data_IF_517561140975
#
_entry.id   IF_517561140975
#
_cell.length_a   1.000
_cell.length_b   1.000
_cell.length_c   1.000
_cell.angle_alpha   90.00
_cell.angle_beta   90.00
_cell.angle_gamma   90.00
#
_symmetry.space_group_name_H-M   'P 1'
#
loop_
_entity.id
_entity.type
_entity.pdbx_description
1 polymer ?
#
# COMPACT_ATOMS: atom_id res chain seq x y z
N UNK A 1 -24.25 -13.22 8.36
CA UNK A 1 -22.78 -13.64 8.71
C UNK A 1 -22.58 -14.34 10.13
N UNK A 2 -21.56 -14.30 10.10
CA UNK A 2 -20.91 -14.86 11.64
C UNK A 2 -19.67 -14.65 11.87
N UNK A 3 -19.39 -13.97 12.55
CA UNK A 3 -18.00 -13.69 13.35
C UNK A 3 -17.97 -13.21 14.51
N UNK A 4 -17.16 -13.92 15.36
CA UNK A 4 -17.41 -13.52 16.98
C UNK A 4 -15.74 -13.49 17.35
N UNK A 5 -15.98 -12.56 18.28
CA UNK A 5 -14.71 -12.00 18.91
C UNK A 5 -14.62 -12.27 20.78
N UNK A 6 -13.38 -12.78 20.80
CA UNK A 6 -13.21 -12.83 22.29
C UNK A 6 -11.74 -11.95 22.61
N UNK A 7 -12.01 -11.67 23.75
CA UNK A 7 -10.66 -10.72 24.61
C UNK A 7 -10.17 -11.73 26.08
N UNK A 8 -11.28 -12.55 26.35
CA UNK A 8 -11.00 -13.35 27.96
C UNK A 8 -10.56 -14.89 27.64
N UNK A 9 -9.92 -14.95 26.95
CA UNK A 9 -9.42 -16.94 26.50
C UNK A 9 -10.62 -17.39 25.93
N UNK A 10 -11.84 -16.91 25.12
CA UNK A 10 -12.79 -17.50 25.44
C UNK A 10 -13.77 -17.73 26.30
N UNK A 11 -13.65 -17.36 27.33
CA UNK A 11 -14.76 -17.24 27.68
C UNK A 11 -16.10 -16.50 28.10
N UNK A 12 -15.78 -15.59 26.85
CA UNK A 12 -17.17 -14.88 26.20
C UNK A 12 -17.05 -14.64 24.88
N UNK A 13 -18.06 -14.18 23.94
CA UNK A 13 -17.97 -14.37 22.58
C UNK A 13 -18.69 -13.09 22.09
N UNK A 14 -18.29 -11.77 21.54
CA UNK A 14 -19.37 -11.08 21.07
C UNK A 14 -19.73 -11.14 19.50
N UNK A 15 -20.67 -11.20 19.43
CA UNK A 15 -21.08 -10.94 17.41
C UNK A 15 -20.24 -9.43 16.86
N UNK A 16 -19.61 -9.13 15.90
CA UNK A 16 -18.93 -8.40 15.47
C UNK A 16 -19.06 -8.43 13.89
N UNK A 17 -20.30 -8.79 14.16
CA UNK A 17 -20.90 -8.79 11.97
C UNK A 17 -21.40 -6.94 11.71
N UNK A 18 -21.77 -6.34 12.45
CA UNK A 18 -22.42 -4.71 12.31
C UNK A 18 -21.50 -4.30 10.99
N UNK A 19 -22.18 -3.83 10.12
CA UNK A 19 -21.60 -3.27 8.41
C UNK A 19 -22.03 -4.41 7.63
N UNK A 20 -21.80 -5.88 7.91
CA UNK A 20 -21.45 -7.04 6.98
C UNK A 20 -22.79 -7.38 6.75
N UNK A 21 -22.87 -7.91 5.19
CA UNK A 21 -23.71 -8.85 4.49
C UNK A 21 -24.26 -9.87 4.64
N UNK A 22 -25.29 -10.23 4.50
CA UNK A 22 -25.89 -11.29 4.58
C UNK A 22 -25.24 -12.35 3.16
N UNK A 23 -23.81 -13.02 3.95
CA UNK A 23 -23.16 -13.73 2.77
C UNK A 23 -22.34 -14.43 4.00
N UNK A 24 -21.72 -15.86 3.37
CA UNK A 24 -20.76 -16.39 3.95
C UNK A 24 -19.39 -15.93 4.58
N UNK A 25 -19.03 -15.91 5.66
CA UNK A 25 -17.82 -15.28 5.92
C UNK A 25 -16.72 -16.37 5.91
N UNK A 26 -15.46 -16.63 4.87
CA UNK A 26 -14.98 -17.83 5.00
C UNK A 26 -13.51 -17.38 5.54
N UNK A 27 -12.74 -15.91 5.71
CA UNK A 27 -11.33 -15.63 5.23
C UNK A 27 -11.63 -14.63 6.59
N UNK A 28 -11.15 -14.22 7.95
CA UNK A 28 -10.92 -13.42 8.82
C UNK A 28 -9.11 -13.36 8.81
N UNK A 29 -8.94 -11.95 8.87
CA UNK A 29 -7.44 -11.63 8.86
C UNK A 29 -6.83 -9.97 9.62
N UNK A 30 -6.19 -10.23 10.73
CA UNK A 30 -5.82 -8.78 11.89
C UNK A 30 -4.55 -8.27 10.62
N UNK A 31 -4.63 -7.33 10.83
CA UNK A 31 -3.04 -6.65 10.46
C UNK A 31 -1.98 -7.00 11.33
N UNK A 32 -0.71 -7.31 11.22
CA UNK A 32 0.28 -7.11 12.30
C UNK A 32 0.81 -6.53 12.81
N UNK A 33 0.40 -5.10 12.60
CA UNK A 33 0.70 -3.64 13.21
C UNK A 33 -0.01 -3.17 13.66
N UNK A 34 -1.27 -3.28 13.49
CA UNK A 34 -2.24 -2.33 14.63
C UNK A 34 -4.01 -3.81 14.62
N UNK A 35 -3.95 -4.43 15.73
CA UNK A 35 -5.28 -5.07 16.25
C UNK A 35 -6.46 -4.44 15.68
N UNK A 36 -6.74 -3.11 15.78
CA UNK A 36 -7.81 -2.99 15.66
C UNK A 36 -8.24 -3.16 13.71
N UNK A 37 -7.43 -3.06 12.86
CA UNK A 37 -7.65 -3.43 11.89
C UNK A 37 -7.43 -5.07 11.29
N UNK A 38 -8.96 -5.23 11.01
CA UNK A 38 -9.50 -6.16 9.93
C UNK A 38 -9.76 -6.51 9.08
N UNK A 39 -9.67 -7.65 8.00
CA UNK A 39 -9.96 -8.04 7.20
C UNK A 39 -11.17 -9.36 7.09
N UNK A 40 -12.00 -8.88 6.41
CA UNK A 40 -12.64 -10.14 5.94
C UNK A 40 -13.20 -10.30 5.03
N UNK A 41 -12.74 -12.14 4.43
CA UNK A 41 -13.00 -12.24 3.20
C UNK A 41 -14.51 -12.61 3.24
N UNK A 42 -15.27 -12.50 2.37
CA UNK A 42 -16.80 -13.23 2.10
C UNK A 42 -17.05 -13.72 0.85
N UNK A 43 -18.03 -14.20 0.35
CA UNK A 43 -18.58 -14.64 -0.90
C UNK A 43 -19.17 -13.21 -2.06
N UNK A 44 -19.30 -12.27 -1.06
CA UNK A 44 -19.46 -10.91 -1.96
C UNK A 44 -17.96 -10.12 -1.86
N UNK A 45 -17.11 -10.44 -1.35
CA UNK A 45 -15.68 -9.97 -1.75
C UNK A 45 -15.28 -9.37 -0.53
N UNK A 46 -14.07 -8.37 0.05
CA UNK A 46 -13.33 -8.20 0.77
C UNK A 46 -14.34 -6.91 2.17
N UNK A 47 -14.24 -7.20 2.96
CA UNK A 47 -14.52 -6.08 4.01
C UNK A 47 -13.39 -5.61 4.91
N UNK A 48 -13.39 -4.55 5.45
CA UNK A 48 -12.55 -3.66 5.86
C UNK A 48 -13.26 -3.46 7.94
N UNK A 49 -12.34 -3.44 8.75
CA UNK A 49 -13.04 -2.31 9.83
C UNK A 49 -11.51 -1.94 10.68
N UNK A 50 -11.95 -1.15 11.45
CA UNK A 50 -10.88 0.08 11.61
C UNK A 50 -11.09 0.10 13.07
N UNK A 51 -12.13 -0.41 13.57
CA UNK A 51 -12.45 -0.25 14.64
C UNK A 51 -12.59 -1.76 15.36
N UNK A 52 -11.85 -2.55 15.54
CA UNK A 52 -11.42 -3.96 15.70
C UNK A 52 -12.52 -5.04 15.92
N UNK A 53 -13.67 -4.74 14.59
CA UNK A 53 -14.83 -5.20 14.58
C UNK A 53 -16.01 -4.59 14.97
N UNK A 54 -16.28 -3.80 15.52
CA UNK A 54 -17.04 -3.19 15.54
C UNK A 54 -18.04 -2.54 14.70
N UNK A 55 -17.71 -1.99 13.61
CA UNK A 55 -18.15 -2.07 12.49
C UNK A 55 -17.27 -2.40 11.19
N UNK A 56 -18.04 -2.78 9.79
CA UNK A 56 -17.50 -3.01 8.65
C UNK A 56 -17.94 -2.18 7.67
N UNK A 57 -17.15 -1.80 6.71
CA UNK A 57 -16.98 -1.44 5.40
C UNK A 57 -16.75 -2.17 4.16
N UNK A 58 -17.34 -2.12 3.04
CA UNK A 58 -16.87 -2.80 1.87
C UNK A 58 -15.61 -2.35 1.30
N UNK A 59 -14.51 -3.07 1.46
CA UNK A 59 -13.39 -2.68 0.75
C UNK A 59 -12.93 -2.81 -0.42
N UNK A 60 -13.26 -2.35 -1.18
CA UNK A 60 -13.87 -2.25 -3.02
C UNK A 60 -12.38 -1.48 -3.62
N UNK A 61 -11.95 -2.23 -4.76
CA UNK A 61 -10.99 -1.62 -5.54
C UNK A 61 -11.23 -1.79 -6.86
N UNK A 62 -10.21 -2.18 -8.09
CA UNK A 62 -10.65 -2.77 -9.32
C UNK A 62 -11.03 -4.18 -9.00
N UNK A 63 -10.78 -4.78 -7.57
CA UNK A 63 -11.29 -5.93 -7.47
C UNK A 63 -13.22 -6.30 -7.73
N UNK A 64 -12.93 -7.47 -8.99
CA UNK A 64 -14.68 -7.25 -9.19
C UNK A 64 -15.37 -8.62 -8.19
N UNK A 65 -16.34 -8.14 -8.02
CA UNK A 65 -17.12 -9.51 -7.02
C UNK A 65 -16.90 -10.85 -7.25
N UNK A 66 -16.45 -11.54 -6.41
CA UNK A 66 -15.71 -12.74 -6.32
C UNK A 66 -15.54 -13.30 -5.08
N UNK A 67 -16.18 -14.64 -4.55
CA UNK A 67 -15.62 -15.46 -3.32
C UNK A 67 -14.40 -15.33 -2.99
N UNK A 68 -14.11 -14.82 -1.79
CA UNK A 68 -12.84 -14.72 -1.12
C UNK A 68 -13.03 -15.99 0.00
N UNK A 69 -11.51 -16.97 -0.41
CA UNK A 69 -11.42 -17.64 0.25
C UNK A 69 -9.99 -17.71 1.23
N UNK A 70 -9.65 -16.85 0.90
CA UNK A 70 -8.04 -17.02 1.84
C UNK A 70 -7.64 -15.30 2.08
N UNK A 71 -6.88 -14.78 3.18
CA UNK A 71 -6.66 -13.52 3.49
C UNK A 71 -5.29 -13.54 3.87
N UNK A 72 -4.21 -12.94 3.47
CA UNK A 72 -3.25 -12.59 4.73
C UNK A 72 -2.85 -11.45 4.11
N UNK A 73 -2.40 -10.58 5.22
CA UNK A 73 -1.27 -9.16 5.12
C UNK A 73 0.19 -9.51 5.47
N UNK A 74 0.82 -9.22 4.52
CA UNK A 74 2.16 -9.94 4.36
C UNK A 74 2.73 -8.65 5.83
N UNK A 75 3.43 -9.15 6.43
CA UNK A 75 4.23 -8.21 8.14
C UNK A 75 5.15 -7.36 7.59
N UNK A 76 6.25 -7.77 6.65
CA UNK A 76 7.12 -6.92 6.35
C UNK A 76 6.73 -5.47 4.87
N UNK A 77 6.13 -5.59 3.89
CA UNK A 77 5.52 -5.04 2.56
C UNK A 77 4.39 -4.40 2.85
N UNK A 78 3.62 -4.84 4.38
CA UNK A 78 1.87 -4.37 4.41
C UNK A 78 0.89 -4.38 3.33
N UNK A 79 1.35 -5.72 1.87
CA UNK A 79 0.22 -6.27 1.17
C UNK A 79 -0.96 -7.29 1.57
N UNK A 80 -1.84 -6.38 1.46
CA UNK A 80 -3.29 -7.65 1.51
C UNK A 80 -3.07 -8.48 0.51
N UNK A 81 -2.80 -9.80 0.63
CA UNK A 81 -3.05 -11.20 -0.96
C UNK A 81 -4.22 -11.24 -0.39
N UNK A 82 -4.93 -11.53 -1.15
CA UNK A 82 -6.52 -12.03 -1.39
C UNK A 82 -6.72 -13.43 -2.26
N UNK A 83 -6.82 -14.30 -1.36
CA UNK A 83 -7.06 -15.67 -2.41
C UNK A 83 -8.64 -15.51 -3.03
N UNK A 84 -9.07 -15.62 -4.37
CA UNK A 84 -10.47 -15.53 -4.61
C UNK A 84 -10.90 -17.21 -5.47
N UNK A 85 -11.92 -17.86 -5.55
CA UNK A 85 -12.21 -18.52 -5.99
C UNK A 85 -12.24 -18.10 -7.80
N UNK A 86 -11.59 -18.79 -8.66
CA UNK A 86 -12.15 -18.52 -10.02
C UNK A 86 -11.40 -17.34 -10.63
N UNK A 87 -11.07 -16.30 -9.71
CA UNK A 87 -10.48 -15.06 -10.17
C UNK A 87 -8.75 -14.80 -9.89
N UNK A 88 -8.25 -15.58 -9.51
CA UNK A 88 -6.66 -15.65 -9.06
C UNK A 88 -6.84 -15.01 -7.69
N UNK A 89 -5.28 -14.47 -7.21
CA UNK A 89 -5.39 -13.88 -6.33
C UNK A 89 -5.14 -12.42 -6.67
N UNK A 90 -5.27 -11.38 -5.52
CA UNK A 90 -4.98 -9.54 -5.82
C UNK A 90 -4.03 -9.36 -4.50
N UNK A 91 -3.47 -8.14 -4.86
CA UNK A 91 -2.50 -7.94 -4.05
C UNK A 91 -2.83 -6.21 -3.88
N UNK A 92 -2.77 -5.56 -2.59
CA UNK A 92 -2.91 -4.19 -2.88
C UNK A 92 -1.88 -4.33 -1.35
N UNK A 93 -1.54 -2.84 -1.60
CA UNK A 93 -0.59 -1.89 -0.28
C UNK A 93 -2.15 -1.40 0.60
N UNK A 94 -1.86 -2.41 1.77
CA UNK A 94 -2.60 -1.57 2.89
C UNK A 94 -2.01 -0.72 3.80
N UNK A 95 -0.52 -0.02 3.84
CA UNK A 95 0.00 0.55 4.85
C UNK A 95 -0.74 1.51 5.62
N UNK A 96 -1.24 2.58 4.79
CA UNK A 96 -1.92 3.24 5.46
C UNK A 96 -3.03 2.82 6.46
N UNK A 97 -3.50 1.92 6.26
CA UNK A 97 -5.00 1.12 7.11
C UNK A 97 -4.64 1.30 8.49
N UNK A 98 -3.54 0.52 9.29
CA UNK A 98 -3.01 0.49 10.45
C UNK A 98 -2.95 2.35 11.20
N UNK A 99 -2.14 2.81 10.29
CA UNK A 99 -2.47 4.30 10.72
C UNK A 99 -3.79 4.57 10.95
N UNK A 100 -4.75 4.49 10.13
CA UNK A 100 -6.22 5.39 9.39
C UNK A 100 -6.57 4.77 10.96
N UNK A 101 -6.77 3.89 11.60
CA UNK A 101 -7.70 3.19 12.46
C UNK A 101 -7.11 4.46 13.55
N UNK A 102 -5.84 4.65 13.70
CA UNK A 102 -5.71 6.31 14.77
C UNK A 102 -6.02 7.36 15.18
N UNK A 103 -7.88 7.26 14.52
CA UNK A 103 -8.84 8.36 14.08
C UNK A 103 -7.85 9.64 13.66
N UNK A 104 -7.75 9.01 12.25
CA UNK A 104 -6.90 10.19 11.10
C UNK A 104 -7.93 10.59 10.56
N UNK A 105 -9.26 10.14 10.57
CA UNK A 105 -10.32 10.82 9.60
C UNK A 105 -10.65 12.06 10.11
N UNK A 106 -10.61 12.29 11.35
CA UNK A 106 -10.85 13.47 11.93
C UNK A 106 -10.06 14.77 11.88
N UNK A 107 -8.92 14.60 11.29
CA UNK A 107 -7.92 15.27 11.04
C UNK A 107 -8.15 16.34 9.95
N UNK A 108 -7.45 17.69 9.73
CA UNK A 108 -7.88 18.24 9.10
C UNK A 108 -6.76 17.62 7.34
N UNK A 109 -5.22 17.12 7.62
CA UNK A 109 -4.81 16.40 6.49
C UNK A 109 -3.51 15.88 7.79
N UNK A 110 -3.48 15.07 6.69
CA UNK A 110 -2.07 13.71 7.52
C UNK A 110 -1.24 13.43 6.33
N UNK A 111 -0.16 13.20 6.40
CA UNK A 111 0.60 12.26 5.84
C UNK A 111 1.42 10.63 6.81
N UNK A 112 1.14 9.97 5.78
CA UNK A 112 1.31 8.55 6.12
C UNK A 112 2.93 8.14 6.75
N UNK A 113 3.12 7.67 7.05
CA UNK A 113 4.56 6.70 7.27
C UNK A 113 4.97 6.21 5.58
N UNK A 114 6.01 6.55 5.32
CA UNK A 114 6.44 5.94 3.93
C UNK A 114 7.54 5.12 4.26
N UNK A 115 6.99 3.65 3.62
CA UNK A 115 7.99 2.35 3.20
C UNK A 115 9.18 2.81 3.17
N UNK A 116 10.23 2.05 3.31
CA UNK A 116 11.89 2.29 2.67
C UNK A 116 11.29 1.31 1.15
N UNK A 117 11.58 1.61 -0.43
CA UNK A 117 11.57 1.14 -1.37
C UNK A 117 13.20 1.52 -1.99
N UNK A 118 13.31 -0.10 -2.89
CA UNK A 118 14.87 -0.01 -3.23
C UNK A 118 14.88 0.83 -4.46
N UNK A 119 16.10 1.56 -4.92
CA UNK A 119 15.89 2.03 -5.69
C UNK A 119 15.90 1.35 -7.03
N UNK A 120 14.81 1.22 -7.75
CA UNK A 120 14.90 0.76 -9.24
C UNK A 120 15.82 0.73 -10.01
N UNK A 121 16.49 0.07 -10.93
CA UNK A 121 17.63 0.17 -11.94
C UNK A 121 17.23 -0.84 -12.75
N UNK A 122 16.93 0.89 -13.91
CA UNK A 122 16.47 0.07 -15.31
C UNK A 122 17.91 -0.01 -15.85
N UNK A 123 17.52 -1.55 -16.43
CA UNK A 123 19.00 -2.12 -17.33
C UNK A 123 18.21 -1.19 -18.25
N UNK A 124 19.75 -0.90 -19.09
CA UNK A 124 19.46 -0.12 -20.31
C UNK A 124 19.46 -1.47 -21.27
N UNK A 125 19.71 -2.73 -20.95
CA UNK A 125 19.63 -3.61 -21.96
C UNK A 125 18.31 -4.41 -22.05
N UNK A 126 17.35 -3.55 -21.72
CA UNK A 126 15.86 -4.10 -21.86
C UNK A 126 15.50 -3.63 -23.62
N UNK A 127 16.01 -3.09 -23.98
CA UNK A 127 16.65 -2.63 -25.58
C UNK A 127 17.41 -3.23 -26.00
N UNK A 128 18.19 -4.41 -25.94
CA UNK A 128 19.60 -5.29 -26.38
C UNK A 128 19.17 -6.47 -26.97
N UNK A 129 17.81 -6.50 -26.75
CA UNK A 129 17.09 -8.07 -27.24
C UNK A 129 15.56 -7.81 -28.52
N UNK A 130 15.08 -8.29 -28.59
CA UNK A 130 14.28 -8.82 -30.04
C UNK A 130 12.70 -9.04 -28.61
N UNK A 131 12.73 -8.61 -27.74
CA UNK A 131 11.63 -8.79 -26.73
C UNK A 131 10.09 -7.92 -27.17
N UNK A 132 10.36 -7.15 -28.57
CA UNK A 132 9.65 -6.63 -29.32
C UNK A 132 8.58 -7.26 -30.61
N UNK A 133 9.19 -8.72 -30.53
CA UNK A 133 8.33 -9.56 -31.48
C UNK A 133 6.86 -9.83 -30.57
N UNK A 134 6.35 -9.44 -31.48
CA UNK A 134 4.61 -8.91 -30.79
C UNK A 134 4.40 -10.39 -31.64
N UNK A 135 4.48 -10.92 -31.30
CA UNK A 135 3.58 -12.83 -31.51
C UNK A 135 2.95 -12.99 -29.69
N UNK A 136 1.91 -13.46 -29.91
CA UNK A 136 0.95 -13.64 -28.42
C UNK A 136 1.19 -13.14 -27.39
N UNK A 137 1.48 -11.63 -27.03
CA UNK A 137 1.38 -10.87 -26.12
C UNK A 137 1.01 -11.73 -24.99
N UNK A 138 2.13 -11.72 -24.05
CA UNK A 138 1.94 -12.01 -22.50
C UNK A 138 1.33 -11.28 -21.81
N UNK A 139 -0.07 -11.60 -21.40
CA UNK A 139 -0.56 -10.73 -20.27
C UNK A 139 0.25 -10.77 -18.94
N UNK A 140 0.71 -9.43 -19.01
CA UNK A 140 2.00 -8.80 -17.92
C UNK A 140 0.74 -8.05 -16.80
N UNK A 141 0.64 -8.73 -15.96
CA UNK A 141 0.35 -8.01 -14.75
C UNK A 141 0.82 -6.84 -14.51
N UNK A 142 -0.04 -5.65 -14.45
CA UNK A 142 0.69 -4.24 -13.73
C UNK A 142 1.81 -4.61 -12.50
N UNK A 143 2.81 -4.66 -12.11
CA UNK A 143 3.24 -4.29 -11.37
C UNK A 143 3.06 -2.74 -10.61
N UNK A 144 3.74 -3.05 -9.61
CA UNK A 144 3.52 -1.79 -8.16
C UNK A 144 4.16 -0.73 -9.13
N UNK A 145 3.99 0.03 -8.95
CA UNK A 145 4.72 1.69 -9.29
C UNK A 145 6.28 1.59 -9.50
N UNK A 146 7.04 1.84 -10.20
CA UNK A 146 8.65 1.53 -9.64
C UNK A 146 9.27 3.02 -9.40
N UNK A 147 8.64 3.19 -7.49
CA UNK A 147 9.12 4.35 -7.04
C UNK A 147 8.67 4.51 -5.68
N UNK A 148 8.95 6.07 -5.10
CA UNK A 148 9.09 5.95 -3.43
C UNK A 148 7.51 6.31 -3.18
N UNK A 149 6.71 5.38 -2.81
CA UNK A 149 5.33 5.56 -2.66
C UNK A 149 4.87 5.85 -1.56
N UNK A 150 3.92 7.03 -1.43
CA UNK A 150 3.25 7.92 -0.32
C UNK A 150 2.00 8.06 -0.44
N UNK A 151 1.30 8.27 0.75
CA UNK A 151 -0.21 8.23 0.77
C UNK A 151 -0.60 9.48 1.36
N UNK A 152 -1.35 10.08 1.66
CA UNK A 152 -1.97 11.48 2.18
C UNK A 152 -3.70 11.26 2.24
N UNK A 153 -3.63 11.87 3.42
CA UNK A 153 -5.27 11.96 3.83
C UNK A 153 -5.67 13.43 3.76
N UNK A 154 -6.60 13.94 2.82
CA UNK A 154 -7.20 15.57 3.28
C UNK A 154 -8.52 15.53 3.41
N UNK A 155 -9.11 16.08 4.58
CA UNK A 155 -10.26 16.45 4.94
C UNK A 155 -10.72 17.80 3.58
N UNK A 156 -11.71 17.80 4.18
CA UNK A 156 -12.43 19.23 3.74
C UNK A 156 -11.46 20.35 3.44
N UNK A 157 -10.91 20.90 2.63
CA UNK A 157 -10.15 22.12 2.73
C UNK A 157 -11.00 23.00 1.86
N UNK A 158 -10.24 24.41 2.45
CA UNK A 158 -10.53 25.57 1.39
C UNK A 158 -10.78 26.12 0.33
N UNK A 159 -10.77 27.03 -0.85
CA UNK A 159 -10.96 26.35 -2.16
C UNK A 159 -9.73 27.30 -2.65
N UNK A 160 -8.87 28.23 -1.75
CA UNK A 160 -7.98 28.52 -1.78
C UNK A 160 -6.48 28.20 -1.29
N UNK A 161 -6.55 27.02 -0.79
CA UNK A 161 -5.37 26.32 -0.24
C UNK A 161 -4.88 25.33 -1.46
N UNK A 162 -3.38 25.50 -1.73
CA UNK A 162 -2.72 24.66 -2.95
C UNK A 162 -2.42 23.38 -1.75
N UNK A 163 -2.70 22.65 -2.23
CA UNK A 163 -1.94 21.19 -1.66
C UNK A 163 -0.44 20.68 -2.70
N UNK A 164 1.05 20.68 -2.15
CA UNK A 164 2.10 20.31 -2.62
C UNK A 164 2.34 19.11 -1.80
N UNK A 165 3.08 18.30 -2.25
CA UNK A 165 4.28 17.36 -2.39
C UNK A 165 5.51 18.01 -2.47
N UNK A 166 6.02 18.10 -1.76
CA UNK A 166 7.77 18.21 -1.51
C UNK A 166 8.83 17.45 -0.74
N UNK A 167 9.75 17.05 -2.03
CA UNK A 167 10.58 16.14 -1.47
C UNK A 167 12.07 17.06 -1.16
N UNK A 168 12.96 16.90 -0.12
CA UNK A 168 14.37 17.26 0.20
C UNK A 168 15.26 16.23 0.43
N UNK A 169 16.43 16.37 0.28
CA UNK A 169 17.62 15.98 0.75
C UNK A 169 17.44 16.45 2.28
N UNK A 170 18.57 15.74 3.26
CA UNK A 170 19.20 16.06 4.24
C UNK A 170 19.47 17.78 4.37
N UNK A 171 20.83 18.19 3.50
CA UNK A 171 20.69 19.46 3.18
C UNK A 171 20.25 20.53 2.96
N UNK A 172 18.36 20.16 2.74
CA UNK A 172 17.65 21.19 2.50
C UNK A 172 17.50 21.17 1.02
N UNK A 173 18.32 20.86 0.62
CA UNK A 173 17.72 21.07 -0.91
C UNK A 173 16.94 20.29 -1.81
N UNK A 174 16.09 21.06 -2.36
CA UNK A 174 14.74 20.54 -3.16
C UNK A 174 15.05 19.47 -4.31
N UNK A 175 14.29 18.30 -3.83
CA UNK A 175 14.77 16.85 -5.25
C UNK A 175 13.51 16.81 -6.30
N UNK A 176 12.31 16.67 -5.70
CA UNK A 176 11.29 16.56 -5.93
C UNK A 176 10.10 17.76 -5.82
N UNK A 177 9.26 18.42 -6.98
CA UNK A 177 7.90 19.35 -5.93
C UNK A 177 7.06 18.92 -6.78
N UNK A 178 5.66 18.57 -6.33
CA UNK A 178 4.49 18.55 -7.46
C UNK A 178 3.34 18.95 -6.81
N UNK A 179 2.70 19.28 -7.47
CA UNK A 179 1.08 19.99 -6.83
C UNK A 179 0.42 18.51 -6.79
N UNK A 180 -0.23 18.48 -5.73
CA UNK A 180 -1.17 17.54 -5.55
C UNK A 180 -2.63 17.50 -5.30
N UNK A 181 -3.29 16.46 -5.55
CA UNK A 181 -4.86 16.51 -5.37
C UNK A 181 -5.26 17.08 -4.01
N UNK A 182 -6.88 17.66 -4.34
CA UNK A 182 -6.97 18.34 -3.85
C UNK A 182 -8.52 18.00 -2.81
N UNK A 183 -8.58 16.80 -3.88
CA UNK A 183 -10.47 16.28 -3.60
C UNK A 183 -9.93 15.89 -2.09
N UNK A 184 -10.93 15.44 -1.07
CA UNK A 184 -11.33 15.22 0.42
C UNK A 184 -11.10 13.52 0.06
N UNK A 185 -9.99 13.01 1.25
CA UNK A 185 -9.76 11.71 0.90
C UNK A 185 -8.95 10.95 1.12
N UNK A 186 -8.49 9.86 0.75
CA UNK A 186 -7.33 9.01 1.12
C UNK A 186 -6.81 8.94 -0.09
N UNK A 187 -5.27 9.59 -0.67
CA UNK A 187 -4.53 9.44 -1.87
C UNK A 187 -3.44 8.76 -1.81
N UNK A 188 -3.04 8.01 -2.97
CA UNK A 188 -1.80 7.61 -3.40
C UNK A 188 -1.10 8.22 -4.57
N UNK A 189 0.14 8.42 -4.45
CA UNK A 189 1.04 8.60 -5.51
C UNK A 189 2.21 8.51 -5.20
N UNK A 190 3.39 8.53 -5.62
CA UNK A 190 4.65 8.04 -5.90
C UNK A 190 5.47 8.83 -6.63
N UNK A 191 7.30 9.03 -6.29
CA UNK A 191 7.79 9.31 -7.23
C UNK A 191 8.85 8.48 -7.70
N UNK A 192 9.48 8.38 -8.80
CA UNK A 192 10.02 7.89 -9.23
C UNK A 192 11.35 7.98 -8.93
N UNK A 193 12.24 6.95 -8.20
CA UNK A 193 13.29 6.70 -7.93
C UNK A 193 14.09 6.90 -8.54
N UNK A 194 14.15 6.65 -9.81
CA UNK A 194 15.60 6.58 -11.01
C UNK A 194 16.65 7.40 -10.73
N UNK A 195 16.17 8.58 -10.49
CA UNK A 195 16.89 9.69 -10.40
C UNK A 195 17.78 10.21 -9.17
N UNK A 196 16.88 9.47 -7.97
CA UNK A 196 16.94 9.92 -6.59
C UNK A 196 18.53 8.85 -5.94
N UNK A 197 19.35 9.47 -5.20
CA UNK A 197 20.54 8.92 -4.61
C UNK A 197 19.83 7.85 -3.47
N UNK A 198 20.55 6.65 -3.42
CA UNK A 198 19.96 5.63 -2.52
C UNK A 198 20.85 6.75 -1.18
N UNK A 199 19.35 6.49 -0.01
CA UNK A 199 19.61 7.61 1.15
C UNK A 199 18.55 7.58 1.56
N UNK A 200 18.13 8.91 3.20
CA UNK A 200 17.03 9.52 3.33
C UNK A 200 16.86 10.67 2.70
N UNK A 201 15.50 10.82 2.79
CA UNK A 201 15.02 12.10 2.44
C UNK A 201 13.98 12.61 3.57
N UNK A 202 13.56 13.94 3.43
CA UNK A 202 12.59 14.07 3.67
C UNK A 202 11.07 14.71 3.01
N UNK A 203 10.23 13.81 3.23
CA UNK A 203 9.03 14.39 2.30
C UNK A 203 7.96 14.71 2.90
N UNK A 204 7.92 16.48 2.28
CA UNK A 204 6.49 16.94 3.28
C UNK A 204 5.28 17.52 2.24
N UNK A 205 4.10 16.79 2.89
CA UNK A 205 2.43 17.37 3.02
C UNK A 205 2.84 18.76 3.11
N UNK A 206 2.74 19.82 1.75
CA UNK A 206 2.09 21.42 1.85
C UNK A 206 0.69 21.58 1.87
N UNK A 207 -0.08 21.75 2.98
CA UNK A 207 -1.58 22.33 2.84
C UNK A 207 -1.55 23.66 3.28
N UNK A 208 -1.30 24.66 2.12
CA UNK A 208 -1.54 26.16 2.91
C UNK A 208 -0.34 26.85 3.52
N UNK A 209 -0.62 27.34 4.35
CA UNK A 209 0.72 27.56 5.31
C UNK A 209 0.95 25.98 6.63
N UNK A 210 0.48 25.28 6.25
CA UNK A 210 0.73 23.95 7.44
C UNK A 210 1.14 22.82 6.04
N UNK A 211 2.47 22.58 7.24
CA UNK A 211 3.12 21.55 6.42
C UNK A 211 3.24 20.06 7.26
N UNK A 212 3.40 19.02 7.06
CA UNK A 212 3.72 17.62 7.72
C UNK A 212 4.73 17.20 7.11
N UNK A 213 5.85 16.61 7.47
CA UNK A 213 6.90 16.33 6.91
C UNK A 213 7.26 14.74 7.71
N UNK A 214 7.10 13.30 7.04
CA UNK A 214 7.82 12.22 7.09
C UNK A 214 9.21 11.47 6.44
N UNK A 215 9.93 11.11 7.14
CA UNK A 215 11.32 10.46 6.31
C UNK A 215 10.74 9.26 5.41
N UNK A 216 11.41 9.40 4.23
CA UNK A 216 11.48 8.33 3.18
C UNK A 216 13.14 8.13 3.72
N UNK A 217 13.32 6.04 3.18
CA UNK A 217 13.81 5.84 2.60
C UNK A 217 14.05 5.57 1.58
N UNK A 218 15.33 5.67 0.39
CA UNK A 218 15.70 4.98 -0.78
C UNK A 218 16.68 3.78 -0.52
N UNK A 219 16.11 2.93 -0.82
CA UNK A 219 17.57 1.69 -0.55
C UNK A 219 18.08 1.50 -1.91
N UNK A 220 19.41 1.08 -1.40
CA UNK A 220 20.21 0.64 -3.29
C UNK A 220 19.70 -0.72 -3.77
N UNK A 221 20.03 -0.40 -5.41
CA UNK A 221 18.90 -1.40 -6.20
C UNK A 221 19.85 -2.98 -5.60
N UNK A 222 18.65 -3.73 -5.45
CA UNK A 222 19.52 -5.14 -5.29
C UNK A 222 20.16 -5.52 -6.35
N UNK A 223 21.32 -5.66 -6.05
CA UNK A 223 21.97 -6.64 -7.26
C UNK A 223 22.03 -8.30 -6.83
N UNK A 224 21.23 -8.47 -8.34
CA UNK A 224 21.66 -9.91 -8.73
C UNK A 224 22.76 -10.56 -8.87
N UNK A 225 23.64 -11.52 -7.79
CA UNK A 225 24.31 -12.10 -8.71
C UNK A 225 23.84 -12.73 -9.64
N UNK A 226 24.54 -12.02 -10.72
CA UNK A 226 24.58 -13.39 -12.31
C UNK A 226 25.98 -13.81 -12.14
N UNK A 227 25.33 -14.24 -11.49
CA UNK A 227 26.83 -15.72 -11.79
C UNK A 227 27.36 -16.02 -13.10
N UNK A 228 27.94 -14.89 -13.30
CA UNK A 228 28.64 -15.22 -14.40
C UNK A 228 30.20 -16.32 -13.71
N UNK A 229 29.75 -17.56 -13.50
CA UNK A 229 30.91 -18.63 -13.32
C UNK A 229 31.72 -18.70 -14.77
N UNK A 230 32.77 -17.66 -14.64
CA UNK A 230 33.50 -17.77 -15.98
C UNK A 230 34.24 -19.24 -15.92
N UNK A 231 34.16 -20.61 -16.86
CA UNK A 231 34.77 -21.94 -16.58
C UNK A 231 35.90 -21.67 -16.45
N UNK A 232 36.71 -20.99 -16.22
CA UNK A 232 38.07 -20.69 -15.51
C UNK A 232 38.64 -20.84 -14.39
N UNK A 233 37.89 -20.68 -13.33
CA UNK A 233 38.14 -20.93 -12.15
C UNK A 233 37.99 -22.32 -11.36
N UNK A 234 39.00 -23.13 -12.48
CA UNK A 234 39.61 -24.27 -11.83
C UNK A 234 40.89 -23.76 -10.72
N UNK A 235 40.73 -24.23 -9.50
CA UNK A 235 42.39 -23.86 -8.84
C UNK A 235 42.17 -24.17 -7.26
#
# INVERSE_FOLDING_TARGET
PFIYKTTDYGASWTSITDGLPDSPVSALCEDPSNPQVLYAGTDAGVYLSLDGGDSWMPFKGNMPPAPVTDLMVHPREKDLIVGTYGRGCWITDVAPMAEIADSILTKRFHLFNILPKPQFNYSPRSRWGNYEMTGDNHLRPRNEPNGLEYYYYLGQLDDREEVAIQVTNWDGQIVFEQKANREPGLHRAYIRTERMVPGKYRVSLLVGKSRMTRTATVLESPVWPIGFISPNSAF
#
